data_IF_004009206979
#
_entry.id   IF_004009206979
#
_cell.length_a   1.000
_cell.length_b   1.000
_cell.length_c   1.000
_cell.angle_alpha   90.00
_cell.angle_beta   90.00
_cell.angle_gamma   90.00
#
_symmetry.space_group_name_H-M   'P 1'
#
loop_
_entity.id
_entity.type
_entity.pdbx_description
1 polymer ?
#
# COMPACT_ATOMS: atom_id res chain seq x y z
N UNK A 1 75.68 -43.43 41.22
CA UNK A 1 75.30 -43.32 39.88
C UNK A 1 74.01 -43.16 40.31
N UNK A 2 73.31 -42.10 40.76
CA UNK A 2 71.95 -42.24 40.85
C UNK A 2 71.39 -40.87 41.84
N UNK A 3 71.64 -39.39 40.94
CA UNK A 3 71.55 -38.50 41.25
C UNK A 3 71.15 -37.31 40.42
N UNK A 4 71.24 -37.49 38.86
CA UNK A 4 71.06 -36.48 37.75
C UNK A 4 69.42 -36.73 37.38
N UNK A 5 69.18 -38.21 37.20
CA UNK A 5 67.51 -38.08 36.66
C UNK A 5 66.50 -37.52 37.40
N UNK A 6 67.08 -37.63 38.52
CA UNK A 6 65.43 -36.89 39.29
C UNK A 6 65.51 -35.66 39.29
N UNK A 7 66.48 -34.31 39.24
CA UNK A 7 66.21 -33.19 39.37
C UNK A 7 66.19 -32.59 37.39
N UNK A 8 66.27 -33.55 35.99
CA UNK A 8 65.64 -33.24 35.26
C UNK A 8 64.62 -33.80 35.10
N UNK A 9 64.39 -34.48 35.75
CA UNK A 9 61.90 -34.77 36.08
C UNK A 9 61.50 -33.74 36.49
N UNK A 10 62.42 -33.16 37.51
CA UNK A 10 61.61 -32.37 38.57
C UNK A 10 61.28 -31.10 37.42
N UNK A 11 62.20 -30.29 36.70
CA UNK A 11 62.47 -29.29 35.66
C UNK A 11 62.09 -29.81 34.56
N UNK A 12 61.28 -30.93 34.09
CA UNK A 12 60.19 -30.76 33.08
C UNK A 12 58.96 -30.99 33.40
N UNK A 13 58.99 -31.49 34.51
CA UNK A 13 57.24 -31.25 35.47
C UNK A 13 56.84 -29.79 35.36
N UNK A 14 57.85 -29.55 36.09
CA UNK A 14 57.71 -27.42 36.18
C UNK A 14 57.31 -26.68 34.99
N UNK A 15 57.90 -27.19 33.88
CA UNK A 15 57.88 -26.31 32.71
C UNK A 15 56.37 -26.82 31.72
N UNK A 16 56.31 -28.04 31.57
CA UNK A 16 55.20 -28.92 31.15
C UNK A 16 53.81 -28.23 31.78
N UNK A 17 53.60 -28.15 33.31
CA UNK A 17 52.34 -27.76 33.43
C UNK A 17 51.78 -26.20 33.29
N UNK A 18 52.99 -25.29 33.09
CA UNK A 18 52.08 -23.96 32.34
C UNK A 18 52.18 -24.14 31.45
N UNK A 19 52.96 -24.91 30.15
CA UNK A 19 52.68 -24.71 29.04
C UNK A 19 51.06 -25.36 28.45
N UNK A 20 50.44 -26.55 29.27
CA UNK A 20 50.00 -27.42 29.25
C UNK A 20 48.41 -26.54 29.20
N UNK A 21 48.47 -26.33 30.20
CA UNK A 21 47.63 -24.98 31.18
C UNK A 21 47.36 -23.65 29.99
N UNK A 22 48.88 -23.26 29.27
CA UNK A 22 48.30 -22.54 28.43
C UNK A 22 47.54 -22.77 27.08
N UNK A 23 47.76 -23.73 26.85
CA UNK A 23 47.28 -24.81 25.67
C UNK A 23 45.82 -24.86 25.82
N UNK A 24 45.32 -24.89 26.73
CA UNK A 24 44.23 -24.94 27.49
C UNK A 24 43.12 -24.19 27.37
N UNK A 25 43.77 -23.24 27.76
CA UNK A 25 43.33 -21.83 27.95
C UNK A 25 43.22 -21.31 26.32
N UNK A 26 43.95 -21.56 25.89
CA UNK A 26 43.98 -21.49 24.00
C UNK A 26 42.38 -22.19 23.61
N UNK A 27 42.73 -23.25 23.58
CA UNK A 27 41.81 -24.32 23.29
C UNK A 27 40.20 -23.55 23.67
N UNK A 28 40.00 -23.27 24.51
CA UNK A 28 38.80 -22.19 25.32
C UNK A 28 38.69 -21.20 24.85
N UNK A 29 39.59 -20.07 24.45
CA UNK A 29 39.34 -18.91 23.96
C UNK A 29 38.92 -18.98 22.57
N UNK A 30 39.57 -19.74 21.57
CA UNK A 30 39.75 -20.38 20.38
C UNK A 30 37.89 -21.02 20.50
N UNK A 31 37.75 -21.58 21.12
CA UNK A 31 35.94 -22.11 21.23
C UNK A 31 35.18 -21.41 21.63
N UNK A 32 35.54 -20.16 22.40
CA UNK A 32 34.43 -18.97 22.53
C UNK A 32 34.55 -18.00 21.10
N UNK A 33 35.65 -18.18 20.69
CA UNK A 33 36.05 -16.97 19.02
C UNK A 33 34.76 -17.75 18.63
N UNK A 34 34.64 -19.20 18.34
CA UNK A 34 34.10 -20.10 17.30
C UNK A 34 32.58 -19.84 17.32
N UNK A 35 32.22 -19.86 18.67
CA UNK A 35 30.75 -19.89 19.18
C UNK A 35 30.69 -18.29 18.90
N UNK A 36 31.13 -17.24 18.93
CA UNK A 36 30.70 -15.84 19.03
C UNK A 36 30.74 -15.45 17.42
N UNK A 37 31.82 -16.05 16.58
CA UNK A 37 31.92 -16.39 15.16
C UNK A 37 30.46 -16.49 14.29
N UNK A 38 29.68 -18.01 14.86
CA UNK A 38 28.73 -18.37 14.84
C UNK A 38 27.45 -17.43 15.25
N UNK A 39 27.51 -16.97 16.10
CA UNK A 39 26.56 -15.63 16.67
C UNK A 39 26.51 -14.73 16.28
N UNK A 40 27.53 -14.20 15.67
CA UNK A 40 27.39 -13.10 14.39
C UNK A 40 27.19 -12.73 13.43
N UNK A 41 27.82 -14.62 12.57
CA UNK A 41 26.40 -15.04 11.54
C UNK A 41 25.15 -14.71 11.33
N UNK A 42 24.51 -15.58 12.51
CA UNK A 42 23.33 -15.70 12.61
C UNK A 42 22.23 -14.30 12.62
N UNK A 43 23.02 -13.13 13.52
CA UNK A 43 22.32 -11.97 13.97
C UNK A 43 22.59 -11.31 12.55
N UNK A 44 23.66 -11.10 11.73
CA UNK A 44 23.91 -10.87 10.64
C UNK A 44 23.01 -11.12 9.40
N UNK A 45 22.74 -12.54 9.64
CA UNK A 45 21.66 -13.02 8.36
C UNK A 45 20.37 -12.60 8.86
N UNK A 46 19.76 -12.48 10.13
CA UNK A 46 18.90 -12.02 10.92
C UNK A 46 18.51 -10.55 10.66
N UNK A 47 19.19 -9.74 10.64
CA UNK A 47 19.25 -8.17 10.26
C UNK A 47 18.96 -7.98 9.01
N UNK A 48 19.75 -8.97 7.75
CA UNK A 48 19.93 -8.89 6.54
C UNK A 48 18.53 -9.10 5.99
N UNK A 49 17.49 -10.16 6.41
CA UNK A 49 16.62 -10.52 6.37
C UNK A 49 15.62 -9.63 6.63
N UNK A 50 15.06 -8.84 8.00
CA UNK A 50 14.49 -7.59 8.14
C UNK A 50 14.37 -6.87 7.35
N UNK A 51 15.77 -6.57 6.82
CA UNK A 51 15.42 -5.34 5.58
C UNK A 51 15.04 -5.37 4.55
N UNK A 52 15.40 -6.62 4.10
CA UNK A 52 14.67 -6.97 2.78
C UNK A 52 12.74 -7.16 3.01
N UNK A 53 12.60 -7.82 4.31
CA UNK A 53 11.37 -7.40 4.70
C UNK A 53 10.91 -6.01 4.60
N UNK A 54 11.05 -5.20 5.23
CA UNK A 54 11.03 -3.93 5.31
C UNK A 54 10.95 -3.14 4.41
N UNK A 55 11.37 -3.31 3.57
CA UNK A 55 11.66 -2.74 1.80
C UNK A 55 10.78 -3.07 1.11
N UNK A 56 9.96 -4.49 1.04
CA UNK A 56 9.15 -4.72 0.65
C UNK A 56 7.76 -3.95 1.10
N UNK A 57 7.22 -4.01 2.45
CA UNK A 57 6.21 -3.27 3.09
C UNK A 57 6.46 -2.01 2.72
N UNK A 58 7.57 -1.18 2.79
CA UNK A 58 7.74 -0.02 2.00
C UNK A 58 7.09 0.35 0.78
N UNK A 59 7.64 -0.77 -0.08
CA UNK A 59 6.88 -0.67 -1.46
C UNK A 59 5.93 -0.81 -1.49
N UNK A 60 5.23 -1.40 -0.93
CA UNK A 60 3.35 -1.63 -1.07
C UNK A 60 2.93 -0.44 -0.43
N UNK A 61 3.42 -0.35 0.16
CA UNK A 61 2.63 1.02 1.10
C UNK A 61 3.04 2.41 0.36
N UNK A 62 4.33 2.42 -0.19
CA UNK A 62 4.47 3.42 -1.42
C UNK A 62 3.35 3.40 -2.76
N UNK A 63 3.27 2.07 -3.05
CA UNK A 63 2.29 2.06 -3.93
C UNK A 63 1.03 2.62 -3.99
N UNK A 64 -0.05 1.96 -2.66
CA UNK A 64 -1.28 2.50 -1.84
C UNK A 64 -1.43 3.81 -2.36
N UNK A 65 -0.45 4.47 -1.60
CA UNK A 65 -0.21 5.97 -1.09
C UNK A 65 -0.28 6.85 -2.47
N UNK A 66 0.58 6.41 -3.29
CA UNK A 66 0.69 7.00 -4.70
C UNK A 66 -1.36 6.73 -5.41
N UNK A 67 -1.34 5.44 -5.44
CA UNK A 67 -2.70 4.88 -5.89
C UNK A 67 -3.99 5.90 -5.15
N UNK A 68 -4.03 6.37 -3.80
CA UNK A 68 -4.94 6.86 -2.93
C UNK A 68 -4.93 8.45 -3.34
N UNK A 69 -3.59 9.03 -3.48
CA UNK A 69 -3.53 10.46 -3.98
C UNK A 69 -3.71 10.73 -5.27
N UNK A 70 -3.95 9.66 -6.06
CA UNK A 70 -4.27 9.98 -7.34
C UNK A 70 -5.89 9.86 -7.20
N UNK A 71 -6.41 9.19 -6.46
CA UNK A 71 -8.20 8.59 -6.31
C UNK A 71 -8.77 9.94 -5.87
N UNK A 72 -8.17 10.22 -5.14
CA UNK A 72 -8.53 11.92 -4.19
C UNK A 72 -8.32 12.81 -5.13
N UNK A 73 -7.29 13.24 -5.97
CA UNK A 73 -6.87 14.18 -6.93
C UNK A 73 -8.15 13.89 -7.95
N UNK A 74 -8.41 13.13 -8.44
CA UNK A 74 -9.62 12.48 -8.96
C UNK A 74 -11.30 13.11 -8.95
N UNK A 75 -11.23 12.95 -7.48
CA UNK A 75 -12.65 13.13 -6.67
C UNK A 75 -12.22 14.77 -6.66
N UNK A 76 -11.25 15.43 -6.45
CA UNK A 76 -11.04 16.54 -6.35
C UNK A 76 -11.75 17.47 -7.21
N UNK A 77 -11.33 16.69 -8.55
CA UNK A 77 -11.15 17.37 -9.94
C UNK A 77 -12.91 17.25 -10.11
N UNK A 78 -13.46 15.91 -10.02
CA UNK A 78 -14.73 16.22 -10.06
C UNK A 78 -15.64 16.64 -9.33
N UNK A 79 -15.51 17.44 -7.68
CA UNK A 79 -15.94 18.22 -7.60
C UNK A 79 -16.03 19.42 -7.62
N UNK A 80 -14.98 20.12 -8.29
CA UNK A 80 -14.77 21.62 -9.24
C UNK A 80 -15.53 21.24 -10.04
N UNK A 81 -15.49 20.17 -10.81
CA UNK A 81 -16.28 20.04 -12.33
C UNK A 81 -17.61 20.00 -11.90
N UNK A 82 -18.13 19.88 -10.87
CA UNK A 82 -20.05 19.34 -10.58
C UNK A 82 -20.35 21.04 -9.60
N UNK A 83 -19.14 21.62 -9.17
CA UNK A 83 -19.59 22.86 -8.47
C UNK A 83 -19.65 23.74 -9.33
N UNK A 84 -19.04 23.55 -10.96
CA UNK A 84 -19.91 25.03 -12.57
C UNK A 84 -20.69 24.82 -12.95
N UNK A 85 -21.96 24.79 -12.89
CA UNK A 85 -22.90 24.67 -13.22
C UNK A 85 -23.08 24.10 -14.95
N UNK A 86 -22.65 25.18 -15.70
CA UNK A 86 -22.68 24.96 -17.34
C UNK A 86 -21.54 23.31 -17.19
N UNK A 87 -20.38 23.30 -16.37
CA UNK A 87 -19.77 22.03 -16.65
C UNK A 87 -20.36 20.83 -15.91
N UNK A 88 -21.28 21.01 -14.95
CA UNK A 88 -21.99 19.61 -14.70
C UNK A 88 -22.72 19.33 -15.31
N UNK A 89 -23.60 20.63 -16.08
CA UNK A 89 -24.62 20.20 -17.11
C UNK A 89 -23.76 18.95 -18.16
N UNK A 90 -23.18 19.53 -18.96
CA UNK A 90 -21.89 18.84 -19.81
C UNK A 90 -21.32 17.42 -19.19
N UNK A 91 -21.12 17.20 -17.86
CA UNK A 91 -20.51 16.18 -17.72
C UNK A 91 -21.87 15.53 -16.98
N UNK A 92 -22.48 15.53 -16.53
CA UNK A 92 -23.76 14.99 -16.46
C UNK A 92 -24.11 14.69 -17.52
N UNK A 93 -24.64 15.03 -18.59
CA UNK A 93 -24.66 14.33 -20.13
C UNK A 93 -26.06 15.02 -19.94
N UNK A 94 -26.67 16.08 -19.11
CA UNK A 94 -27.62 17.04 -19.11
C UNK A 94 -28.12 17.90 -20.69
N UNK A 95 -28.99 17.52 -21.44
CA UNK A 95 -29.04 18.38 -22.22
C UNK A 95 -31.21 18.57 -22.34
N UNK A 96 -31.31 19.37 -23.13
CA UNK A 96 -33.10 19.96 -23.26
C UNK A 96 -32.86 19.23 -24.66
N UNK A 97 -34.12 18.61 -24.43
CA UNK A 97 -34.71 17.97 -25.18
C UNK A 97 -36.04 18.47 -25.44
N UNK A 98 -36.57 19.39 -26.89
CA UNK A 98 -37.56 19.54 -27.45
C UNK A 98 -38.98 18.89 -27.18
N UNK A 99 -39.74 19.26 -26.48
CA UNK A 99 -40.86 18.90 -25.55
C UNK A 99 -41.11 17.73 -24.81
N UNK A 100 -39.46 17.76 -24.18
CA UNK A 100 -39.29 16.69 -23.50
C UNK A 100 -38.91 16.71 -21.84
N UNK A 101 -38.01 18.24 -22.26
CA UNK A 101 -37.25 19.12 -21.49
C UNK A 101 -35.86 18.78 -20.48
N UNK A 102 -35.71 18.76 -19.66
CA UNK A 102 -34.51 18.20 -19.84
C UNK A 102 -34.29 16.83 -19.69
N UNK A 103 -33.33 15.91 -20.26
CA UNK A 103 -32.94 14.39 -19.99
C UNK A 103 -31.01 14.38 -19.82
N UNK A 104 -30.99 13.16 -19.59
CA UNK A 104 -29.46 12.80 -19.36
C UNK A 104 -28.61 12.29 -20.44
N UNK A 105 -27.38 11.61 -20.12
CA UNK A 105 -26.85 11.28 -20.99
C UNK A 105 -27.44 9.83 -21.34
N UNK A 106 -28.56 9.17 -21.18
CA UNK A 106 -29.29 7.80 -21.59
C UNK A 106 -30.48 8.43 -22.00
N UNK A 107 -30.90 9.64 -21.77
CA UNK A 107 -31.98 9.95 -22.70
C UNK A 107 -33.09 9.86 -21.93
N UNK A 108 -32.99 9.65 -20.82
CA UNK A 108 -34.01 9.77 -19.40
C UNK A 108 -34.83 10.93 -18.96
N UNK A 109 -35.68 11.43 -19.00
CA UNK A 109 -36.03 12.47 -18.59
C UNK A 109 -36.19 13.28 -17.21
N UNK A 110 -35.62 14.48 -16.57
CA UNK A 110 -35.52 14.41 -15.48
C UNK A 110 -36.70 14.56 -14.60
N UNK A 111 -37.85 14.98 -15.16
CA UNK A 111 -39.39 14.74 -14.37
C UNK A 111 -39.42 13.45 -14.14
N UNK A 112 -39.04 12.50 -14.48
CA UNK A 112 -39.06 10.60 -13.78
C UNK A 112 -38.32 10.68 -12.87
N UNK A 113 -37.04 11.51 -12.19
CA UNK A 113 -35.90 11.13 -11.26
C UNK A 113 -36.85 11.05 -9.85
N UNK A 114 -37.02 10.04 -9.11
CA UNK A 114 -37.77 10.08 -7.38
C UNK A 114 -36.45 11.36 -7.03
N UNK A 115 -36.85 11.68 -6.16
CA UNK A 115 -36.11 12.63 -4.88
C UNK A 115 -35.58 11.55 -4.13
N UNK A 116 -35.77 10.28 -4.24
CA UNK A 116 -34.63 9.27 -3.17
C UNK A 116 -33.61 8.69 -4.53
N UNK A 117 -32.14 8.54 -4.11
CA UNK A 117 -31.13 7.77 -4.61
C UNK A 117 -31.70 6.37 -4.19
N UNK A 118 -31.22 5.93 -5.81
CA UNK A 118 -31.56 4.42 -5.79
C UNK A 118 -29.92 4.03 -5.70
N UNK A 119 -29.12 3.83 -4.93
CA UNK A 119 -28.05 3.54 -4.92
C UNK A 119 -27.67 2.17 -5.26
N UNK A 120 -28.19 1.68 -6.01
CA UNK A 120 -28.32 0.47 -6.29
C UNK A 120 -28.14 0.00 -8.31
N UNK A 121 -28.40 1.16 -8.84
CA UNK A 121 -28.39 1.76 -10.06
C UNK A 121 -26.67 2.28 -10.65
N UNK A 122 -25.54 2.25 -9.76
CA UNK A 122 -24.50 2.37 -9.92
C UNK A 122 -23.51 1.78 -10.85
N UNK A 123 -23.39 1.79 -11.94
CA UNK A 123 -22.98 1.00 -13.24
C UNK A 123 -21.00 2.14 -13.07
N UNK A 124 -20.13 1.09 -12.99
CA UNK A 124 -18.56 1.63 -13.26
C UNK A 124 -18.26 2.68 -14.32
N UNK A 125 -17.69 3.91 -13.70
CA UNK A 125 -17.43 4.91 -14.14
C UNK A 125 -16.23 3.81 -15.40
N UNK A 126 -16.16 3.20 -16.28
CA UNK A 126 -15.34 2.26 -16.94
C UNK A 126 -13.94 2.85 -17.60
N UNK A 127 -13.90 4.12 -17.95
CA UNK A 127 -12.90 5.12 -18.34
C UNK A 127 -11.63 5.65 -17.08
N UNK A 128 -12.55 6.02 -16.14
CA UNK A 128 -11.10 6.44 -15.00
C UNK A 128 -10.65 4.96 -14.55
N UNK A 129 -11.96 3.77 -13.93
CA UNK A 129 -11.17 2.86 -13.81
C UNK A 129 -10.40 1.48 -14.43
N UNK A 130 -10.48 2.09 -15.81
CA UNK A 130 -9.62 1.18 -16.84
C UNK A 130 -8.10 1.56 -16.93
N UNK A 131 -8.18 3.27 -16.96
CA UNK A 131 -6.72 3.57 -16.81
C UNK A 131 -5.93 3.97 -15.89
N UNK A 132 -6.52 3.51 -14.71
CA UNK A 132 -5.78 3.07 -13.62
C UNK A 132 -5.42 1.58 -13.48
N UNK A 133 -6.23 0.68 -13.93
CA UNK A 133 -5.59 -0.35 -13.87
C UNK A 133 -4.49 -0.86 -14.99
N UNK A 134 -4.38 0.30 -16.32
CA UNK A 134 -3.64 -0.23 -17.07
C UNK A 134 -2.36 0.47 -16.63
N UNK A 135 -1.93 1.28 -15.50
CA UNK A 135 -1.14 1.84 -15.52
C UNK A 135 -0.25 1.14 -14.06
N UNK A 136 -0.79 0.09 -14.23
CA UNK A 136 -0.35 -0.46 -12.54
C UNK A 136 0.05 -1.52 -13.07
N UNK A 137 1.22 -2.46 -12.44
CA UNK A 137 2.07 -3.88 -12.94
C UNK A 137 1.60 -4.94 -12.22
N UNK A 138 1.95 -5.84 -11.91
CA UNK A 138 1.37 -7.00 -11.16
C UNK A 138 1.32 -6.61 -10.08
N UNK A 139 0.44 -6.37 -9.13
CA UNK A 139 -0.07 -6.16 -7.62
C UNK A 139 0.20 -7.65 -6.59
N UNK A 140 0.56 -7.37 -5.78
CA UNK A 140 0.36 -8.53 -5.03
C UNK A 140 -0.99 -8.93 -4.42
N UNK A 141 -1.78 -9.80 -4.22
CA UNK A 141 -3.14 -9.99 -4.08
C UNK A 141 -3.65 -9.28 -3.01
N UNK A 142 -2.56 -9.03 -2.13
CA UNK A 142 -3.62 -7.86 -1.28
C UNK A 142 -3.01 -6.66 -1.86
N UNK A 143 -2.69 -6.11 -2.55
CA UNK A 143 -2.88 -4.80 -2.88
C UNK A 143 -3.89 -4.63 -4.12
N UNK A 144 -4.50 -5.63 -4.77
CA UNK A 144 -5.91 -5.60 -5.90
C UNK A 144 -6.95 -5.36 -4.74
N UNK A 145 -7.09 -6.30 -3.92
CA UNK A 145 -8.48 -6.03 -2.80
C UNK A 145 -8.37 -4.35 -2.37
N UNK A 146 -7.44 -4.19 -1.58
CA UNK A 146 -7.33 -2.83 -1.35
C UNK A 146 -7.54 -1.75 -2.53
N UNK A 147 -7.01 -2.04 -4.03
CA UNK A 147 -7.12 -0.97 -4.65
C UNK A 147 -8.83 -0.97 -4.68
N UNK A 148 -9.20 -2.49 -5.33
CA UNK A 148 -10.50 -2.40 -5.75
C UNK A 148 -11.46 -1.66 -4.71
N UNK A 149 -11.25 -2.03 -3.07
CA UNK A 149 -11.99 -1.03 -2.05
C UNK A 149 -12.25 0.07 -2.49
N UNK A 150 -11.04 0.68 -2.45
CA UNK A 150 -11.15 2.18 -2.54
C UNK A 150 -11.77 2.83 -4.01
N UNK A 151 -11.80 2.01 -4.54
CA UNK A 151 -12.04 2.33 -6.46
C UNK A 151 -13.70 2.03 -6.17
N UNK A 152 -13.98 1.37 -5.40
CA UNK A 152 -15.24 1.17 -5.33
C UNK A 152 -16.24 2.46 -4.04
N UNK A 153 -15.51 2.71 -3.80
CA UNK A 153 -15.85 4.03 -2.54
C UNK A 153 -15.43 5.15 -3.31
N UNK A 154 -14.66 5.43 -4.12
CA UNK A 154 -14.52 6.56 -5.03
C UNK A 154 -15.67 6.42 -5.69
N UNK A 155 -15.70 6.20 -6.71
CA UNK A 155 -16.78 5.57 -7.25
C UNK A 155 -18.72 5.68 -6.19
N UNK A 156 -18.13 5.31 -5.31
CA UNK A 156 -19.87 5.63 -4.71
C UNK A 156 -19.78 7.13 -4.54
N UNK A 157 -19.00 7.81 -3.84
CA UNK A 157 -18.82 9.24 -4.28
C UNK A 157 -18.81 10.38 -5.15
N UNK A 158 -18.61 9.58 -6.25
CA UNK A 158 -18.83 10.68 -7.48
C UNK A 158 -20.41 10.37 -8.27
N UNK A 159 -21.08 9.16 -7.70
CA UNK A 159 -22.15 8.88 -8.03
C UNK A 159 -22.75 9.43 -7.22
N UNK A 160 -22.88 9.91 -6.01
CA UNK A 160 -23.30 10.65 -5.11
C UNK A 160 -23.56 12.30 -5.48
N UNK A 161 -22.07 12.99 -5.91
CA UNK A 161 -22.13 14.24 -6.35
C UNK A 161 -23.08 14.28 -7.87
N UNK A 162 -22.76 13.41 -8.49
CA UNK A 162 -23.45 13.50 -9.77
C UNK A 162 -25.24 13.06 -9.30
N UNK A 163 -25.94 12.50 -8.64
CA UNK A 163 -27.04 13.23 -8.24
C UNK A 163 -27.21 14.04 -7.44
N UNK A 164 -26.30 14.24 -6.63
CA UNK A 164 -26.68 15.94 -5.91
C UNK A 164 -26.78 16.83 -6.89
N UNK A 165 -26.22 17.03 -7.72
CA UNK A 165 -25.76 18.08 -9.06
C UNK A 165 -27.33 17.95 -9.57
N UNK A 166 -27.60 16.39 -10.05
CA UNK A 166 -28.64 16.49 -11.02
C UNK A 166 -29.62 16.93 -10.18
N UNK A 167 -30.60 16.79 -8.60
CA UNK A 167 -31.18 17.34 -7.83
C UNK A 167 -31.51 18.45 -7.97
N UNK A 168 -30.28 19.44 -7.87
CA UNK A 168 -29.85 20.76 -7.60
C UNK A 168 -30.62 21.22 -9.27
N UNK A 169 -30.31 21.00 -10.36
CA UNK A 169 -30.67 21.31 -11.64
C UNK A 169 -32.33 21.09 -11.52
N UNK A 170 -32.60 20.12 -11.22
CA UNK A 170 -34.17 19.74 -11.10
C UNK A 170 -34.82 21.31 -10.21
N UNK A 171 -34.75 21.23 -9.28
CA UNK A 171 -35.15 22.17 -8.75
C UNK A 171 -34.94 23.72 -8.73
N UNK A 172 -33.95 24.06 -9.80
CA UNK A 172 -33.45 25.59 -10.32
C UNK A 172 -34.21 25.39 -11.04
N UNK A 173 -34.99 24.52 -11.92
CA UNK A 173 -36.05 24.87 -13.36
C UNK A 173 -37.14 24.43 -12.70
N UNK A 174 -37.46 24.02 -11.74
CA UNK A 174 -38.92 24.26 -10.86
C UNK A 174 -39.33 26.08 -10.34
N UNK A 175 -38.02 26.10 -10.22
CA UNK A 175 -37.72 27.74 -9.21
C UNK A 175 -38.25 28.55 -10.67
N UNK A 176 -37.90 28.24 -11.63
CA UNK A 176 -37.71 29.05 -12.95
C UNK A 176 -38.85 29.73 -13.93
N UNK A 177 -39.91 28.83 -13.61
CA UNK A 177 -40.95 28.76 -13.97
C UNK A 177 -41.83 29.46 -13.61
#
# INVERSE_FOLDING_TARGET
MAGEDADLSSLTLQVGEPHEMWKQEMERQQSQVDVLQVKFMEVKACMQGSEEDAKKELEVLWRRVKTTATLLTYLKSKARVMAVPDLAHTSCGIKELEGVGLVDKNGTPLSGWSRNVDLSSFGPDEEACVSLRQQQGSYDEQDEAYIGELLKSVQMVSDVMEGLVKRVVIAESETAS
#
